data_IF_469155803347
#
_entry.id   IF_469155803347
#
_cell.length_a   1.000
_cell.length_b   1.000
_cell.length_c   1.000
_cell.angle_alpha   90.00
_cell.angle_beta   90.00
_cell.angle_gamma   90.00
#
_symmetry.space_group_name_H-M   'P 1'
#
loop_
_entity.id
_entity.type
_entity.pdbx_description
1 polymer ?
#
# COMPACT_ATOMS: atom_id res chain seq x y z
N UNK A 1 -12.85 -10.41 4.89
CA UNK A 1 -13.17 -9.35 5.67
C UNK A 1 -12.59 -8.25 5.66
N UNK A 2 -12.12 -7.52 6.01
CA UNK A 2 -10.91 -5.97 6.39
C UNK A 2 -10.33 -6.10 7.63
N UNK A 3 -9.28 -5.91 6.99
CA UNK A 3 -8.18 -5.87 8.17
C UNK A 3 -7.72 -4.72 8.60
N UNK A 4 -8.21 -3.40 9.69
CA UNK A 4 -7.70 -2.67 9.88
C UNK A 4 -6.78 -2.53 10.72
N UNK A 5 -5.29 -1.92 10.11
CA UNK A 5 -4.37 -1.73 10.60
C UNK A 5 -3.89 -0.63 11.08
N UNK A 6 -3.70 0.40 12.11
CA UNK A 6 -3.04 1.49 12.59
C UNK A 6 -1.76 1.27 12.78
N UNK A 7 -0.41 2.18 11.92
CA UNK A 7 0.82 1.99 12.01
C UNK A 7 1.11 2.48 13.38
N UNK A 8 0.50 3.11 13.99
CA UNK A 8 0.94 3.66 15.46
C UNK A 8 0.88 2.52 16.65
N UNK A 9 0.13 0.75 16.22
CA UNK A 9 -0.30 0.48 16.77
C UNK A 9 0.91 -0.90 16.65
N UNK A 10 1.98 -0.67 15.31
CA UNK A 10 2.89 -1.62 15.12
C UNK A 10 4.56 -1.57 15.88
N UNK A 11 4.66 -2.49 16.03
CA UNK A 11 6.43 -2.54 16.35
C UNK A 11 7.22 -1.99 15.61
N UNK A 12 7.51 -0.49 15.53
CA UNK A 12 8.44 0.50 15.09
C UNK A 12 9.24 -0.23 14.10
N UNK A 13 10.10 -1.39 14.32
CA UNK A 13 10.76 -1.56 12.83
C UNK A 13 9.62 -2.31 11.68
N UNK A 14 8.48 -3.17 12.23
CA UNK A 14 7.81 -3.21 11.43
C UNK A 14 6.50 -2.19 10.69
N UNK A 15 6.49 -1.07 11.55
CA UNK A 15 6.02 0.03 10.85
C UNK A 15 6.66 0.98 9.87
N UNK A 16 7.83 0.49 10.27
CA UNK A 16 8.82 1.68 8.95
C UNK A 16 8.77 0.98 7.56
N UNK A 17 9.07 -0.52 7.88
CA UNK A 17 9.30 -1.29 6.59
C UNK A 17 7.90 -1.64 5.79
N UNK A 18 7.19 -1.50 6.37
CA UNK A 18 5.20 -1.14 6.50
C UNK A 18 4.92 -0.02 5.61
N UNK A 19 5.51 1.23 5.87
CA UNK A 19 5.42 2.58 5.17
C UNK A 19 6.53 2.25 4.05
N UNK A 20 7.84 1.86 4.21
CA UNK A 20 8.48 1.95 3.18
C UNK A 20 7.59 0.92 1.90
N UNK A 21 7.58 -0.44 2.27
CA UNK A 21 6.28 -0.86 0.79
C UNK A 21 5.37 -0.48 0.59
N UNK A 22 4.80 0.67 1.12
CA UNK A 22 3.69 0.82 0.69
C UNK A 22 3.94 2.78 -0.24
N UNK A 23 5.19 3.00 0.23
CA UNK A 23 5.53 4.39 -0.87
C UNK A 23 6.30 3.63 -2.11
N UNK A 24 6.77 2.26 -1.83
CA UNK A 24 7.39 1.85 -3.08
C UNK A 24 6.13 1.99 -4.10
N UNK A 25 4.94 1.32 -3.27
CA UNK A 25 4.08 1.06 -4.33
C UNK A 25 2.99 2.07 -4.95
N UNK A 26 2.86 2.87 -4.33
CA UNK A 26 2.10 4.25 -4.65
C UNK A 26 3.15 5.01 -5.92
N UNK A 27 4.41 5.01 -5.50
CA UNK A 27 5.69 5.44 -6.13
C UNK A 27 5.31 4.69 -7.92
N UNK A 28 5.36 3.14 -7.24
CA UNK A 28 5.17 2.75 -8.84
C UNK A 28 4.09 2.84 -9.78
N UNK A 29 2.77 3.05 -8.81
CA UNK A 29 1.65 3.46 -9.07
C UNK A 29 1.69 4.66 -10.40
N UNK A 30 2.46 5.71 -9.67
CA UNK A 30 2.17 6.94 -10.13
C UNK A 30 3.21 7.26 -11.12
N UNK A 31 4.41 6.40 -11.18
CA UNK A 31 4.94 6.28 -12.63
C UNK A 31 3.69 5.54 -13.80
N UNK A 32 3.61 4.44 -12.88
CA UNK A 32 2.68 3.42 -14.05
C UNK A 32 1.48 4.35 -14.69
N UNK A 33 1.28 5.54 -14.14
CA UNK A 33 0.11 6.11 -14.67
C UNK A 33 0.50 7.30 -15.95
N UNK A 34 1.58 7.22 -15.96
CA UNK A 34 2.19 8.54 -16.73
C UNK A 34 3.26 7.21 -17.66
N UNK A 35 3.40 6.17 -17.56
CA UNK A 35 4.81 5.55 -18.35
C UNK A 35 4.05 5.17 -19.91
N UNK A 36 4.70 5.02 -20.88
CA UNK A 36 4.82 4.42 -22.34
C UNK A 36 4.47 2.89 -22.34
N UNK A 37 5.31 2.16 -20.90
CA UNK A 37 4.88 0.41 -20.77
C UNK A 37 4.72 0.72 -19.17
N UNK A 38 3.12 0.97 -19.22
CA UNK A 38 2.84 1.01 -17.16
C UNK A 38 2.51 -0.56 -17.15
N UNK A 39 2.47 -1.65 -18.01
CA UNK A 39 2.39 -3.76 -17.97
C UNK A 39 3.84 -3.40 -17.28
N UNK A 40 5.02 -3.03 -17.36
CA UNK A 40 5.70 -3.01 -16.89
C UNK A 40 5.96 -3.24 -15.30
N UNK A 41 5.14 -2.41 -15.08
CA UNK A 41 4.89 -2.03 -13.33
C UNK A 41 3.99 -3.12 -12.63
N UNK A 42 3.30 -3.35 -12.97
CA UNK A 42 2.01 -4.52 -12.83
C UNK A 42 3.07 -5.71 -11.54
N UNK A 43 4.00 -6.39 -12.43
CA UNK A 43 4.48 -6.91 -11.37
C UNK A 43 5.17 -6.54 -10.17
N UNK A 44 6.19 -5.86 -10.37
CA UNK A 44 6.53 -4.94 -9.11
C UNK A 44 5.51 -4.31 -8.04
N UNK A 45 4.61 -4.02 -8.40
CA UNK A 45 3.22 -3.64 -7.69
C UNK A 45 2.58 -4.85 -6.92
N UNK A 46 2.37 -5.81 -7.86
CA UNK A 46 2.20 -7.13 -6.98
C UNK A 46 3.05 -7.64 -6.34
N UNK A 47 4.07 -7.54 -6.31
CA UNK A 47 5.51 -7.96 -5.12
C UNK A 47 5.41 -7.18 -4.30
N UNK A 48 5.03 -5.40 -4.20
CA UNK A 48 5.06 -4.80 -2.92
C UNK A 48 3.73 -5.06 -2.54
N UNK A 49 2.63 -5.25 -3.00
CA UNK A 49 0.96 -5.74 -2.32
C UNK A 49 1.38 -7.01 -1.45
N UNK A 50 2.31 -7.97 -2.29
CA UNK A 50 2.42 -9.65 -1.27
C UNK A 50 3.12 -9.48 -0.14
N UNK A 51 4.17 -8.37 -0.01
CA UNK A 51 5.30 -8.09 0.99
C UNK A 51 3.92 -7.43 2.14
N UNK A 52 3.98 -6.29 1.58
CA UNK A 52 2.61 -6.22 2.63
C UNK A 52 1.59 -7.11 3.14
N UNK A 53 0.98 -8.28 2.30
CA UNK A 53 0.26 -8.80 3.16
C UNK A 53 1.00 -9.88 4.22
N UNK A 54 2.05 -10.34 3.58
CA UNK A 54 2.89 -11.18 4.77
C UNK A 54 3.53 -10.49 6.26
N UNK A 55 3.82 -8.91 5.81
CA UNK A 55 4.20 -8.05 7.21
C UNK A 55 3.06 -8.38 7.99
N UNK A 56 1.60 -8.12 7.70
CA UNK A 56 0.40 -8.18 8.18
C UNK A 56 -0.29 -9.36 8.53
N UNK A 57 0.29 -10.81 8.05
CA UNK A 57 0.20 -11.87 8.80
C UNK A 57 -1.42 -12.28 8.04
N UNK A 58 -2.03 -11.75 6.72
CA UNK A 58 -3.26 -11.67 6.45
C UNK A 58 -3.39 -12.19 4.79
N UNK A 59 -4.96 -12.70 4.44
CA UNK A 59 -5.01 -12.85 2.93
C UNK A 59 -6.23 -11.95 2.90
N UNK A 60 -6.78 -11.44 4.14
CA UNK A 60 -8.03 -10.12 3.91
C UNK A 60 -7.70 -8.92 3.07
N UNK A 61 -8.32 -7.93 2.59
CA UNK A 61 -8.75 -6.84 2.53
C UNK A 61 -7.92 -6.29 3.43
N UNK A 62 -6.97 -5.16 3.07
CA UNK A 62 -5.99 -4.32 4.48
C UNK A 62 -6.60 -3.28 4.31
N UNK A 63 -6.76 -2.67 5.41
CA UNK A 63 -6.48 -0.52 5.21
C UNK A 63 -5.23 -0.46 6.55
N UNK A 64 -4.72 0.56 5.74
CA UNK A 64 -3.85 0.83 6.48
C UNK A 64 -3.84 2.29 6.76
N UNK A 65 -3.69 2.91 8.27
CA UNK A 65 -3.76 3.97 9.03
C UNK A 65 -2.45 4.55 9.21
N UNK A 66 -2.42 5.83 9.11
CA UNK A 66 -1.05 6.63 9.86
C UNK A 66 -2.07 8.42 10.92
N UNK A 67 -2.23 8.50 11.98
CA UNK A 67 -2.23 9.43 12.22
C UNK A 67 -3.96 9.74 12.00
N UNK A 68 -4.73 8.38 11.92
CA UNK A 68 -5.99 8.51 11.07
C UNK A 68 -6.27 8.69 10.17
N UNK A 69 -5.17 8.64 8.79
CA UNK A 69 -5.20 9.07 7.59
C UNK A 69 -4.85 7.39 6.54
N UNK A 70 -5.72 7.41 6.28
CA UNK A 70 -5.83 6.39 5.11
C UNK A 70 -4.52 6.23 4.67
N UNK A 71 -3.35 5.75 4.59
CA UNK A 71 -2.19 5.53 3.53
C UNK A 71 -2.05 4.35 3.02
N UNK A 72 -3.25 3.06 2.85
CA UNK A 72 -3.09 2.03 1.83
C UNK A 72 -4.08 1.15 1.88
N UNK A 73 -4.58 1.27 1.05
CA UNK A 73 -5.61 -0.05 0.50
C UNK A 73 -5.88 -0.98 -0.28
N UNK A 74 -5.63 -2.12 0.20
CA UNK A 74 -5.96 -2.96 -0.57
C UNK A 74 -7.12 -3.36 -1.27
N UNK A 75 -7.94 -3.16 -1.50
CA UNK A 75 -9.31 -2.83 -2.21
C UNK A 75 -8.95 -1.98 -3.88
N UNK A 76 -9.69 -2.14 -4.71
CA UNK A 76 -9.55 -2.09 -5.90
C UNK A 76 -10.07 -0.30 -5.94
N UNK A 77 -10.48 0.20 -4.86
CA UNK A 77 -10.87 1.57 -4.84
C UNK A 77 -9.48 3.24 -4.75
N UNK A 78 -8.54 2.31 -4.59
CA UNK A 78 -7.46 3.43 -4.02
C UNK A 78 -6.95 3.81 -5.89
N UNK A 79 -7.28 4.46 -6.42
CA UNK A 79 -7.01 5.28 -7.37
C UNK A 79 -7.77 6.60 -7.67
N UNK A 80 -8.58 6.79 -6.50
CA UNK A 80 -9.48 8.49 -6.59
C UNK A 80 -9.50 9.30 -5.71
N UNK A 81 -8.93 8.71 -4.58
CA UNK A 81 -8.98 9.59 -3.55
C UNK A 81 -7.31 10.10 -2.90
N UNK A 82 -6.65 9.90 -3.22
CA UNK A 82 -5.07 10.67 -2.85
C UNK A 82 -4.44 11.61 -3.58
N UNK A 83 -5.53 12.70 -4.21
CA UNK A 83 -4.75 13.73 -5.62
C UNK A 83 -5.89 14.82 -4.82
N UNK A 84 -6.24 14.85 -3.68
CA UNK A 84 -6.85 15.95 -3.15
C UNK A 84 -6.50 17.13 -2.06
N UNK A 85 -5.20 17.82 -1.79
CA UNK A 85 -4.98 18.11 -0.36
C UNK A 85 -3.94 19.11 -0.86
#
# INVERSE_FOLDING_TARGET
>A
MVKKVAVEELPERLAFDLKLQIALRKNAISIQENSKHPQKFDEYIQERENKIRKMLDTKDEIVVTEHGKVIFSSSKMDNRLIQKG
#
